data_IF_722743018306
#
_entry.id   IF_722743018306
#
_cell.length_a   1.000
_cell.length_b   1.000
_cell.length_c   1.000
_cell.angle_alpha   90.00
_cell.angle_beta   90.00
_cell.angle_gamma   90.00
#
_symmetry.space_group_name_H-M   'P 1'
#
loop_
_entity.id
_entity.type
_entity.pdbx_description
1 polymer ?
#
# COMPACT_ATOMS: atom_id res chain seq x y z
N UNK A 1 -3.85 10.46 22.48
CA UNK A 1 -5.19 9.96 22.17
C UNK A 1 -4.24 8.49 22.77
N UNK A 2 -4.64 7.89 22.77
CA UNK A 2 -4.19 6.92 22.85
C UNK A 2 -4.31 5.48 21.75
N UNK A 3 -3.15 5.03 20.80
CA UNK A 3 -2.83 4.78 19.44
C UNK A 3 -2.27 3.92 18.92
N UNK A 4 -2.77 2.42 18.64
CA UNK A 4 -2.64 1.31 18.77
C UNK A 4 -2.36 1.16 17.10
N UNK A 5 -0.99 0.87 16.57
CA UNK A 5 -0.74 0.30 15.49
C UNK A 5 -0.26 -0.87 15.66
N UNK A 6 -0.79 -2.02 14.77
CA UNK A 6 -0.76 -2.93 14.73
C UNK A 6 -0.08 -3.46 13.53
N UNK A 7 0.95 -4.18 13.95
CA UNK A 7 2.08 -4.52 12.22
C UNK A 7 3.40 -3.41 12.72
N UNK A 8 4.13 -4.10 12.97
CA UNK A 8 5.83 -3.70 13.06
C UNK A 8 6.67 -3.51 12.08
N UNK A 9 6.05 -3.30 10.98
CA UNK A 9 7.02 -3.34 9.67
C UNK A 9 7.28 -2.21 9.54
N UNK A 10 7.99 -1.61 8.52
CA UNK A 10 8.67 -0.27 8.04
C UNK A 10 7.67 0.83 8.25
N UNK A 11 6.82 0.73 7.10
CA UNK A 11 5.99 1.59 7.38
C UNK A 11 4.63 1.47 8.40
N UNK A 12 4.75 0.86 9.21
CA UNK A 12 4.00 0.37 10.57
C UNK A 12 4.64 1.37 11.81
N UNK A 13 5.68 1.07 11.82
CA UNK A 13 7.01 1.93 12.55
C UNK A 13 6.73 3.13 12.29
N UNK A 14 7.41 3.37 10.92
CA UNK A 14 7.35 4.84 11.04
C UNK A 14 6.06 5.83 11.07
N UNK A 15 4.97 5.10 11.10
CA UNK A 15 3.63 6.04 11.54
C UNK A 15 3.66 6.23 13.37
N UNK A 16 4.13 4.75 13.84
CA UNK A 16 3.83 4.74 15.51
C UNK A 16 5.17 6.13 15.87
N UNK A 17 6.13 6.10 15.05
CA UNK A 17 7.25 7.64 15.40
C UNK A 17 6.43 8.86 14.89
N UNK A 18 5.35 9.04 14.22
CA UNK A 18 4.84 10.04 13.36
C UNK A 18 3.84 10.31 14.76
N UNK A 19 3.28 9.36 14.86
CA UNK A 19 2.28 9.81 15.44
C UNK A 19 2.81 10.01 17.36
N UNK A 20 3.98 9.81 17.72
CA UNK A 20 4.62 10.05 19.01
C UNK A 20 4.63 11.15 19.21
N UNK A 21 5.54 11.78 17.87
CA UNK A 21 6.18 12.88 17.04
C UNK A 21 4.85 14.10 17.56
N UNK A 22 4.15 13.24 17.26
CA UNK A 22 2.43 14.27 17.63
C UNK A 22 1.98 14.44 19.08
N UNK A 23 2.80 13.82 20.05
CA UNK A 23 2.27 13.60 21.31
C UNK A 23 0.96 12.90 21.37
N UNK A 24 1.12 11.94 20.78
CA UNK A 24 -0.12 10.76 21.32
C UNK A 24 0.44 9.47 22.08
N UNK A 25 -0.48 8.79 23.04
CA UNK A 25 0.23 7.67 23.51
C UNK A 25 -0.13 6.48 22.53
N UNK A 26 1.24 6.52 22.05
CA UNK A 26 1.54 5.18 21.08
C UNK A 26 1.68 4.05 21.23
N UNK A 27 1.31 2.67 21.13
CA UNK A 27 1.70 1.20 21.14
C UNK A 27 2.31 0.34 19.89
N UNK A 28 3.03 0.38 19.44
CA UNK A 28 3.28 -0.14 18.28
C UNK A 28 3.13 -2.08 18.52
N UNK A 29 2.26 -2.80 18.16
CA UNK A 29 2.09 -4.03 18.16
C UNK A 29 2.86 -4.92 16.85
N UNK A 30 4.02 -5.99 17.60
CA UNK A 30 4.28 -6.59 16.83
C UNK A 30 3.56 -8.37 16.73
N UNK A 31 3.63 -8.88 15.65
CA UNK A 31 2.80 -10.39 15.76
C UNK A 31 3.68 -11.30 16.08
N UNK A 32 5.03 -10.99 16.07
CA UNK A 32 5.88 -12.04 16.50
C UNK A 32 6.80 -11.31 17.78
N UNK A 33 6.23 -12.06 18.67
CA UNK A 33 6.98 -11.65 19.91
C UNK A 33 8.52 -11.63 20.02
N UNK A 34 9.44 -12.49 19.28
CA UNK A 34 10.88 -12.00 18.93
C UNK A 34 10.90 -10.95 18.76
N UNK A 35 10.00 -10.70 17.93
CA UNK A 35 10.53 -9.12 16.70
C UNK A 35 10.03 -8.34 17.75
N UNK A 36 9.12 -7.91 18.45
CA UNK A 36 8.54 -7.04 19.09
C UNK A 36 9.87 -7.24 20.51
N UNK A 37 10.32 -8.03 21.15
CA UNK A 37 11.55 -8.20 22.03
C UNK A 37 13.08 -7.48 21.79
N UNK A 38 13.51 -7.71 20.35
CA UNK A 38 14.48 -7.42 19.73
C UNK A 38 14.91 -5.60 19.46
N UNK A 39 12.48 -4.98 19.49
CA UNK A 39 12.78 -3.48 18.89
C UNK A 39 12.54 -3.09 20.43
N UNK A 40 12.37 -3.82 21.42
CA UNK A 40 12.31 -3.17 22.57
C UNK A 40 13.35 -2.83 22.99
N UNK A 41 14.74 -4.05 22.82
CA UNK A 41 16.18 -3.89 23.68
C UNK A 41 16.82 -3.18 23.10
N UNK A 42 16.11 -3.16 21.01
CA UNK A 42 17.74 -2.57 19.99
C UNK A 42 17.18 -0.99 20.17
N UNK A 43 16.07 -0.75 20.18
CA UNK A 43 15.09 0.90 19.46
C UNK A 43 15.70 0.47 18.22
N UNK A 44 15.78 -0.04 17.19
CA UNK A 44 16.33 0.26 16.09
C UNK A 44 15.25 -1.14 15.21
N UNK A 45 14.98 -0.55 14.07
CA UNK A 45 14.05 -1.27 13.01
C UNK A 45 14.88 -1.93 12.33
N UNK A 46 15.34 -2.96 11.60
CA UNK A 46 16.07 -3.31 10.87
C UNK A 46 15.11 -3.13 9.43
N UNK A 47 13.87 -2.89 9.58
CA UNK A 47 13.63 -2.05 8.01
C UNK A 47 13.59 -0.64 7.96
N UNK A 48 14.01 0.05 8.71
CA UNK A 48 14.48 1.73 9.02
C UNK A 48 15.77 1.69 9.43
N UNK A 49 16.88 1.10 8.63
CA UNK A 49 18.05 1.58 8.60
C UNK A 49 18.73 2.68 8.97
N UNK A 50 19.05 2.88 10.67
CA UNK A 50 20.04 4.05 11.40
C UNK A 50 18.90 5.20 11.55
N UNK A 51 17.60 4.49 12.17
CA UNK A 51 16.48 5.19 12.64
C UNK A 51 16.47 4.90 14.08
N UNK A 52 16.57 5.79 15.08
CA UNK A 52 16.20 5.16 16.55
C UNK A 52 14.88 5.33 16.92
N UNK A 53 13.91 4.42 17.47
CA UNK A 53 12.58 4.53 17.85
C UNK A 53 12.43 5.47 19.21
N UNK A 54 11.92 6.34 19.45
CA UNK A 54 11.56 7.07 20.56
C UNK A 54 11.51 6.08 21.83
N UNK A 55 12.05 6.88 23.28
CA UNK A 55 11.86 5.96 24.08
C UNK A 55 10.69 5.51 25.09
N UNK A 56 9.89 6.25 24.62
CA UNK A 56 8.43 6.74 25.07
C UNK A 56 7.61 5.70 24.17
N UNK A 57 7.52 5.16 23.01
CA UNK A 57 7.15 4.41 21.75
C UNK A 57 6.94 3.04 22.71
N UNK A 58 5.67 2.94 22.93
CA UNK A 58 5.40 1.41 23.68
C UNK A 58 5.83 0.47 22.35
N UNK A 59 6.33 -0.73 22.92
CA UNK A 59 6.14 -2.29 21.79
C UNK A 59 5.60 -3.38 21.85
N UNK A 60 4.99 -4.06 21.68
CA UNK A 60 4.56 -4.66 23.11
C UNK A 60 4.05 -5.77 21.32
N UNK A 61 3.57 -7.49 21.93
CA UNK A 61 3.15 -8.66 21.02
C UNK A 61 1.37 -8.67 21.96
N UNK A 62 1.24 -8.91 22.82
CA UNK A 62 -0.38 -8.05 23.64
C UNK A 62 -0.72 -7.49 23.27
N UNK A 63 -2.21 -8.34 22.78
CA UNK A 63 -3.37 -7.39 21.90
C UNK A 63 -4.08 -6.92 23.03
N UNK A 64 -3.94 -7.32 24.28
CA UNK A 64 -4.86 -6.42 25.51
C UNK A 64 -4.64 -4.98 25.35
N UNK A 65 -3.00 -4.68 24.42
CA UNK A 65 -3.20 -3.07 24.73
C UNK A 65 -3.73 -2.33 23.91
N UNK A 66 -5.47 -2.77 23.12
CA UNK A 66 -6.16 -2.72 22.34
C UNK A 66 -7.42 -1.97 23.05
N UNK A 67 -7.49 -2.16 24.51
CA UNK A 67 -8.87 -2.39 25.13
C UNK A 67 -9.29 -0.83 25.63
N UNK A 68 -8.39 -0.05 25.60
CA UNK A 68 -8.19 1.46 25.94
C UNK A 68 -7.76 2.21 24.90
N UNK A 69 -7.95 1.72 23.04
CA UNK A 69 -7.28 2.09 22.28
C UNK A 69 -8.64 3.14 21.84
N UNK A 70 -8.35 4.65 21.37
CA UNK A 70 -9.23 5.95 20.81
C UNK A 70 -9.05 5.67 19.17
N UNK A 71 -7.60 4.89 19.04
CA UNK A 71 -7.58 4.67 17.32
C UNK A 71 -7.03 3.17 16.84
N UNK A 72 -7.30 2.81 16.13
CA UNK A 72 -6.28 1.86 16.19
C UNK A 72 -5.93 1.37 14.27
N UNK A 73 -4.65 1.07 13.92
CA UNK A 73 -3.78 1.37 13.16
C UNK A 73 -3.68 0.26 12.16
N UNK A 74 -4.36 -0.45 11.42
CA UNK A 74 -4.14 -1.82 10.77
C UNK A 74 -2.81 -1.33 9.56
N UNK A 75 -1.27 -1.68 9.83
CA UNK A 75 -0.39 -1.53 8.89
C UNK A 75 0.30 -3.41 8.96
N UNK A 76 -0.38 -4.09 9.05
CA UNK A 76 0.17 -5.26 8.08
C UNK A 76 0.53 -5.80 6.92
N UNK A 77 0.94 -6.72 6.04
CA UNK A 77 0.71 -6.98 4.99
C UNK A 77 -0.05 -7.58 4.57
N UNK A 78 -0.51 -6.85 2.96
CA UNK A 78 -2.16 -7.14 2.81
C UNK A 78 -2.51 -8.56 3.01
N UNK A 79 -1.92 -9.57 2.77
CA UNK A 79 -1.90 -10.83 2.73
C UNK A 79 -2.24 -11.95 4.09
N UNK A 80 -1.75 -10.87 5.65
CA UNK A 80 -1.95 -10.90 6.79
C UNK A 80 -2.86 -10.49 7.62
N UNK A 81 -3.48 -9.07 6.75
CA UNK A 81 -4.41 -8.35 7.23
C UNK A 81 -5.98 -9.22 8.04
N UNK A 82 -6.13 -10.33 7.58
CA UNK A 82 -7.51 -10.54 7.60
C UNK A 82 -7.38 -11.25 9.04
N UNK A 83 -6.40 -12.05 9.25
CA UNK A 83 -6.17 -12.73 10.51
C UNK A 83 -5.51 -11.84 11.73
N UNK A 84 -4.81 -10.83 11.25
CA UNK A 84 -4.84 -9.66 12.07
C UNK A 84 -6.10 -8.89 12.41
N UNK A 85 -7.15 -8.44 11.36
CA UNK A 85 -8.30 -7.97 12.38
C UNK A 85 -8.94 -8.75 13.12
N UNK A 86 -9.12 -10.31 12.35
CA UNK A 86 -9.80 -11.31 13.33
C UNK A 86 -9.40 -11.59 14.54
N UNK A 87 -7.98 -11.60 14.88
CA UNK A 87 -7.57 -11.76 16.39
C UNK A 87 -7.38 -10.54 16.93
N UNK A 88 -7.52 -9.48 16.27
CA UNK A 88 -7.14 -8.37 17.42
C UNK A 88 -9.04 -7.45 17.58
N UNK A 89 -9.82 -8.15 17.03
CA UNK A 89 -11.46 -7.88 16.95
C UNK A 89 -12.08 -7.88 18.65
N UNK A 90 -11.84 -9.44 19.27
CA UNK A 90 -12.09 -9.40 20.74
C UNK A 90 -11.68 -8.36 21.92
N UNK A 91 -10.47 -7.49 21.33
CA UNK A 91 -10.01 -6.82 22.01
C UNK A 91 -10.16 -5.17 21.89
N UNK A 92 -11.23 -5.02 20.79
CA UNK A 92 -10.97 -3.68 20.64
C UNK A 92 -12.61 -2.79 21.36
N UNK A 93 -12.66 -1.65 21.64
CA UNK A 93 -13.56 -0.85 22.32
C UNK A 93 -14.46 -1.10 20.84
N UNK A 94 -15.85 -0.96 21.50
CA UNK A 94 -16.95 -0.88 20.19
C UNK A 94 -16.74 0.59 19.81
N UNK A 95 -17.17 0.96 18.53
CA UNK A 95 -17.16 1.81 17.79
C UNK A 95 -16.03 2.57 17.34
N UNK A 96 -14.54 2.04 17.92
CA UNK A 96 -13.72 2.30 17.75
C UNK A 96 -12.84 3.27 16.55
N UNK A 97 -12.56 4.40 16.49
CA UNK A 97 -12.06 4.52 14.73
C UNK A 97 -11.07 3.47 14.06
N UNK A 98 -11.09 2.81 13.27
CA UNK A 98 -10.22 1.93 12.26
C UNK A 98 -9.61 2.22 11.31
N UNK A 99 -8.07 2.73 10.99
CA UNK A 99 -7.55 2.90 10.11
C UNK A 99 -6.78 2.04 9.58
N UNK A 100 -7.06 2.10 8.08
CA UNK A 100 -5.94 1.19 7.10
C UNK A 100 -5.26 1.68 6.44
N UNK A 101 -3.94 1.33 6.72
CA UNK A 101 -2.55 2.23 6.19
C UNK A 101 -2.02 0.69 5.38
N UNK A 102 -2.86 0.02 4.97
CA UNK A 102 -1.86 -1.66 4.24
C UNK A 102 -2.85 -1.58 3.11
N UNK A 103 -1.64 -1.60 1.73
CA UNK A 103 -1.93 -1.37 0.15
C UNK A 103 -2.18 -2.43 -0.36
N UNK A 104 -2.97 -3.18 -0.75
CA UNK A 104 -3.47 -4.65 -1.33
C UNK A 104 -4.90 -4.97 -1.69
N UNK A 105 -5.30 -5.99 -2.32
CA UNK A 105 -6.79 -6.51 -2.51
C UNK A 105 -6.50 -8.02 -1.94
N UNK A 106 -7.28 -8.57 -1.35
CA UNK A 106 -6.95 -9.78 -0.88
C UNK A 106 -7.68 -10.52 -1.57
N UNK A 107 -6.55 -11.49 -2.23
CA UNK A 107 -6.81 -12.86 -2.97
C UNK A 107 -8.07 -13.77 -2.92
N UNK A 108 -8.52 -14.12 -3.79
CA UNK A 108 -9.72 -15.12 -3.70
C UNK A 108 -10.94 -14.53 -3.62
N UNK A 109 -11.37 -13.47 -2.69
CA UNK A 109 -12.32 -12.65 -2.09
C UNK A 109 -12.71 -11.07 -2.74
N UNK A 110 -11.48 -10.58 -3.37
CA UNK A 110 -11.08 -9.31 -4.08
C UNK A 110 -11.84 -8.04 -3.25
N UNK A 111 -11.75 -8.19 -1.72
CA UNK A 111 -11.90 -7.53 -0.99
C UNK A 111 -10.78 -6.20 -0.85
N UNK A 112 -11.35 -4.94 -0.85
CA UNK A 112 -10.36 -3.76 -0.62
C UNK A 112 -9.96 -4.40 0.87
N UNK A 113 -9.31 -3.60 1.72
CA UNK A 113 -8.26 -3.93 2.55
C UNK A 113 -9.33 -3.04 4.07
N UNK A 114 -9.88 -2.16 3.81
CA UNK A 114 -10.94 -1.76 4.19
C UNK A 114 -12.45 -2.71 4.66
N UNK A 115 -12.56 -3.40 3.76
CA UNK A 115 -13.65 -4.00 3.62
C UNK A 115 -13.34 -5.72 4.42
N UNK A 116 -12.32 -6.16 4.08
CA UNK A 116 -11.72 -7.12 5.13
C UNK A 116 -11.56 -6.27 6.31
N UNK A 117 -11.46 -5.65 6.60
CA UNK A 117 -11.12 -4.83 8.20
C UNK A 117 -12.77 -5.06 8.95
N UNK A 118 -13.80 -4.53 7.99
CA UNK A 118 -15.15 -4.33 8.29
C UNK A 118 -16.06 -5.87 8.68
N UNK A 119 -15.30 -6.46 8.02
CA UNK A 119 -15.94 -8.16 7.99
C UNK A 119 -15.44 -8.68 9.29
N UNK A 120 -13.92 -9.00 9.37
CA UNK A 120 -13.57 -9.63 10.71
C UNK A 120 -13.85 -8.81 11.80
N UNK A 121 -13.49 -7.33 11.97
CA UNK A 121 -13.62 -6.54 13.80
C UNK A 121 -15.44 -6.78 13.63
N UNK A 122 -16.45 -6.71 12.69
CA UNK A 122 -17.72 -6.91 13.00
C UNK A 122 -18.18 -5.16 13.67
N UNK A 123 -19.84 -4.50 13.70
CA UNK A 123 -20.23 -3.28 14.24
C UNK A 123 -19.70 -2.58 13.47
N UNK A 124 -19.97 -1.37 14.14
CA UNK A 124 -20.33 -0.13 13.56
C UNK A 124 -18.96 1.03 13.75
N UNK A 125 -17.98 0.47 13.27
CA UNK A 125 -16.34 1.22 13.54
C UNK A 125 -16.69 2.17 12.40
N UNK A 126 -16.08 3.21 12.44
CA UNK A 126 -15.99 4.41 11.55
C UNK A 126 -14.50 3.81 10.85
N UNK A 127 -14.74 3.50 9.51
CA UNK A 127 -13.10 3.32 8.68
C UNK A 127 -12.60 4.47 7.69
N UNK A 128 -11.23 4.07 8.25
CA UNK A 128 -10.69 5.39 7.27
C UNK A 128 -10.15 4.56 6.90
N UNK A 129 -9.05 4.91 5.52
CA UNK A 129 -7.56 4.61 4.77
C UNK A 129 -6.90 5.64 4.50
N UNK A 130 -5.57 5.45 4.59
CA UNK A 130 -4.21 6.25 4.79
C UNK A 130 -3.53 5.95 3.27
N UNK A 131 -3.21 6.52 2.41
CA UNK A 131 -2.31 6.32 1.10
C UNK A 131 -1.63 7.86 0.27
N UNK A 132 -0.56 7.32 0.13
CA UNK A 132 -0.08 8.69 -0.88
C UNK A 132 1.17 8.07 -1.28
N UNK A 133 2.51 9.21 -1.73
CA UNK A 133 3.49 9.05 -1.38
C UNK A 133 3.92 9.20 -0.25
N UNK A 134 4.79 7.71 0.22
CA UNK A 134 4.86 7.88 1.71
C UNK A 134 5.71 6.49 1.50
N UNK A 135 6.96 6.71 1.60
CA UNK A 135 8.11 5.72 1.86
C UNK A 135 8.79 5.91 3.37
N UNK A 136 8.29 4.55 3.70
CA UNK A 136 8.60 4.52 5.45
C UNK A 136 9.65 5.14 5.85
N UNK A 137 11.08 4.99 4.91
CA UNK A 137 12.30 5.71 5.11
C UNK A 137 12.38 7.26 5.36
N UNK A 138 11.59 7.86 4.73
CA UNK A 138 11.41 9.33 4.42
C UNK A 138 10.52 9.53 5.57
N UNK A 139 9.52 9.36 6.06
CA UNK A 139 8.83 9.54 6.85
C UNK A 139 9.21 9.51 8.70
N UNK A 140 9.86 8.44 8.07
CA UNK A 140 10.85 7.93 9.81
C UNK A 140 11.89 9.08 10.00
N UNK A 141 12.57 9.80 8.59
CA UNK A 141 13.32 10.59 8.92
C UNK A 141 12.57 12.16 8.71
N UNK A 142 11.19 12.68 8.97
CA UNK A 142 10.59 13.69 9.21
C UNK A 142 10.51 14.06 7.70
N UNK A 143 10.84 13.77 6.87
CA UNK A 143 11.29 14.52 5.38
C UNK A 143 9.70 14.98 5.01
N UNK A 144 9.49 15.73 4.31
CA UNK A 144 7.99 16.30 4.39
C UNK A 144 7.37 15.31 3.51
N UNK A 145 6.23 15.00 3.55
CA UNK A 145 5.44 13.74 3.27
C UNK A 145 3.80 14.43 2.89
N UNK A 146 3.17 14.72 1.82
CA UNK A 146 1.44 13.99 1.18
C UNK A 146 0.76 13.49 1.32
N UNK A 147 -0.40 12.90 2.49
CA UNK A 147 -1.02 12.05 1.77
C UNK A 147 -2.28 12.18 1.90
N UNK A 148 -3.36 11.00 1.49
CA UNK A 148 -4.54 11.64 1.79
C UNK A 148 -5.09 10.56 2.79
N UNK A 149 -5.90 10.62 3.87
CA UNK A 149 -7.23 10.10 3.97
C UNK A 149 -8.62 10.72 3.65
N UNK A 150 -8.98 8.81 3.42
CA UNK A 150 -10.16 8.93 2.97
C UNK A 150 -11.50 8.17 3.65
N UNK A 151 -12.39 7.98 3.78
CA UNK A 151 -13.87 7.75 4.70
C UNK A 151 -15.14 7.88 4.24
N UNK A 152 -15.76 7.18 4.57
CA UNK A 152 -17.30 7.14 4.05
C UNK A 152 -18.05 8.18 4.78
N UNK A 153 -17.32 8.29 6.11
CA UNK A 153 -17.83 9.17 6.76
C UNK A 153 -16.54 10.46 7.42
N UNK A 154 -17.26 11.92 7.07
CA UNK A 154 -16.30 12.94 6.97
C UNK A 154 -15.67 12.93 8.05
N UNK A 155 -16.27 12.71 9.67
CA UNK A 155 -15.88 12.67 10.88
C UNK A 155 -14.37 11.61 10.82
N UNK A 156 -13.88 10.58 10.09
CA UNK A 156 -13.11 9.50 10.21
C UNK A 156 -11.51 10.17 9.77
N UNK A 157 -12.31 10.61 8.05
CA UNK A 157 -11.23 11.19 7.69
C UNK A 157 -10.76 12.41 8.36
N UNK A 158 -11.06 13.32 8.77
CA UNK A 158 -10.78 14.61 9.53
C UNK A 158 -10.15 13.99 11.06
N UNK A 159 -10.31 13.07 11.76
CA UNK A 159 -9.81 12.37 12.83
C UNK A 159 -8.22 11.93 12.30
N UNK A 160 -8.57 11.33 11.44
CA UNK A 160 -6.98 11.05 10.93
C UNK A 160 -6.25 11.93 10.48
N UNK A 161 -6.55 12.94 9.59
CA UNK A 161 -5.96 14.14 9.16
C UNK A 161 -5.98 14.93 10.70
N UNK A 162 -6.65 15.27 11.55
CA UNK A 162 -6.16 15.74 12.76
C UNK A 162 -4.76 15.42 13.48
N UNK A 163 -5.27 14.48 13.52
CA UNK A 163 -3.77 12.97 14.30
C UNK A 163 -2.82 13.02 13.90
N UNK A 164 -2.48 12.80 12.35
CA UNK A 164 -1.27 12.79 11.71
C UNK A 164 -0.50 13.79 11.07
N UNK A 165 -1.22 15.00 11.08
CA UNK A 165 -0.79 16.46 10.44
C UNK A 165 0.15 16.81 11.43
N UNK A 166 1.44 17.33 10.89
CA UNK A 166 2.38 17.75 11.63
C UNK A 166 3.06 19.09 10.09
N UNK A 167 3.98 19.68 10.67
CA UNK A 167 4.83 20.40 10.02
C UNK A 167 5.82 19.62 8.66
N UNK A 168 6.06 18.27 8.94
CA UNK A 168 6.06 17.35 7.80
C UNK A 168 5.99 16.56 7.80
N UNK A 169 4.35 16.33 7.84
CA UNK A 169 3.22 15.24 7.17
C UNK A 169 2.08 16.14 7.07
N UNK A 170 1.58 16.31 5.82
CA UNK A 170 0.19 16.76 5.45
C UNK A 170 -0.72 15.66 4.84
N UNK A 171 -1.85 16.09 5.48
CA UNK A 171 -3.02 14.77 5.69
C UNK A 171 -3.56 15.73 5.02
N UNK A 172 -4.30 15.14 3.37
CA UNK A 172 -5.60 15.87 3.14
C UNK A 172 -6.58 15.00 3.34
N UNK A 173 -8.19 15.31 3.21
CA UNK A 173 -9.52 14.52 3.55
C UNK A 173 -9.99 14.15 1.90
N UNK A 174 -10.51 13.05 1.87
CA UNK A 174 -11.40 12.59 0.80
C UNK A 174 -12.13 11.93 1.08
N UNK A 175 -13.35 11.69 0.17
CA UNK A 175 -14.37 10.61 0.80
C UNK A 175 -14.83 9.45 -0.36
N UNK A 176 -13.46 9.43 -1.68
CA UNK A 176 -13.67 8.13 -1.97
C UNK A 176 -12.50 7.14 -1.72
N UNK A 177 -12.86 6.45 -0.83
CA UNK A 177 -11.98 5.01 -0.24
C UNK A 177 -11.83 4.20 -1.33
N UNK A 178 -12.94 3.78 -2.43
CA UNK A 178 -12.49 2.71 -3.09
C UNK A 178 -11.34 3.39 -4.14
N UNK A 179 -11.08 4.18 -4.35
CA UNK A 179 -10.43 4.80 -5.82
C UNK A 179 -9.01 5.23 -4.91
N UNK A 180 -8.88 5.83 -3.56
CA UNK A 180 -7.89 5.43 -2.64
C UNK A 180 -7.22 4.53 -2.49
N UNK A 181 -7.60 3.25 -1.92
CA UNK A 181 -7.44 1.93 -2.08
C UNK A 181 -6.82 1.17 -2.96
N UNK A 182 -7.62 0.80 -4.22
CA UNK A 182 -7.37 0.42 -5.43
C UNK A 182 -5.82 1.18 -6.42
N UNK A 183 -5.88 2.67 -5.92
CA UNK A 183 -4.55 3.30 -6.58
C UNK A 183 -3.13 2.65 -5.88
N UNK A 184 -3.63 2.68 -4.50
CA UNK A 184 -2.81 2.58 -3.53
C UNK A 184 -2.02 0.21 -3.65
N UNK A 185 -3.32 -0.18 -4.15
CA UNK A 185 -3.01 -1.41 -4.11
C UNK A 185 -2.27 -1.58 -5.99
N UNK A 186 -3.04 -1.03 -6.97
CA UNK A 186 -2.63 -1.52 -8.11
C UNK A 186 -0.85 -0.76 -8.44
N UNK A 187 -0.68 0.47 -7.74
CA UNK A 187 0.78 0.82 -8.06
C UNK A 187 1.93 0.04 -7.75
N UNK A 188 1.66 -1.09 -7.25
CA UNK A 188 2.83 -1.85 -6.94
C UNK A 188 2.72 -3.06 -8.13
N UNK A 189 2.02 -3.08 -8.70
CA UNK A 189 2.17 -4.09 -10.09
C UNK A 189 2.99 -2.53 -11.10
N UNK A 190 2.34 -1.82 -11.30
CA UNK A 190 3.30 -1.07 -12.04
C UNK A 190 4.78 -0.38 -11.95
N UNK A 191 5.30 -0.41 -10.23
CA UNK A 191 6.50 -0.51 -9.77
C UNK A 191 7.06 -1.26 -10.41
N UNK A 192 6.76 -2.72 -10.49
CA UNK A 192 7.43 -4.08 -10.68
C UNK A 192 7.86 -3.81 -12.19
N UNK A 193 6.58 -3.52 -13.08
CA UNK A 193 6.95 -3.67 -14.81
C UNK A 193 7.83 -2.60 -14.77
N UNK A 194 7.64 -1.30 -14.06
CA UNK A 194 8.78 0.13 -14.13
C UNK A 194 10.25 -0.71 -13.80
N UNK A 195 10.25 -1.56 -12.84
CA UNK A 195 11.74 -2.10 -12.38
C UNK A 195 12.10 -3.16 -13.51
N UNK A 196 11.28 -3.98 -14.08
CA UNK A 196 11.57 -4.62 -15.26
C UNK A 196 11.76 -4.06 -16.38
N UNK A 197 11.42 -2.83 -16.61
CA UNK A 197 11.86 -2.14 -17.93
C UNK A 197 12.96 -1.34 -17.53
N UNK A 198 13.37 -1.00 -16.12
CA UNK A 198 14.69 -0.35 -16.31
C UNK A 198 15.66 -1.26 -15.98
N UNK A 199 15.79 -2.80 -15.69
CA UNK A 199 16.38 -4.02 -15.58
C UNK A 199 16.71 -4.05 -17.24
N UNK A 200 15.75 -3.90 -18.02
CA UNK A 200 16.14 -4.82 -19.28
C UNK A 200 16.49 -3.26 -20.07
N UNK A 201 16.90 -1.94 -19.51
CA UNK A 201 17.48 -1.15 -20.16
C UNK A 201 16.47 -0.22 -21.09
N UNK A 202 15.52 -0.05 -21.27
CA UNK A 202 14.31 0.06 -22.15
C UNK A 202 14.13 1.93 -22.04
N UNK A 203 15.02 2.72 -21.29
CA UNK A 203 14.97 4.05 -21.07
C UNK A 203 13.88 4.56 -20.26
N UNK A 204 13.88 6.52 -20.34
CA UNK A 204 12.54 6.70 -19.18
C UNK A 204 11.32 7.21 -20.44
N UNK A 205 11.74 7.17 -21.54
CA UNK A 205 10.84 7.72 -22.31
C UNK A 205 9.06 5.91 -22.06
N UNK A 206 10.58 4.62 -22.15
CA UNK A 206 9.14 3.73 -21.93
C UNK A 206 8.45 3.59 -20.66
N UNK A 207 9.64 4.30 -19.69
CA UNK A 207 8.68 4.16 -17.75
C UNK A 207 7.63 5.15 -17.95
N UNK A 208 7.94 6.19 -18.38
CA UNK A 208 6.51 7.45 -18.78
C UNK A 208 5.38 6.76 -19.17
N UNK A 209 5.88 5.76 -20.58
CA UNK A 209 4.27 5.22 -21.34
C UNK A 209 3.61 4.12 -19.94
N UNK A 210 4.69 3.83 -19.37
CA UNK A 210 4.41 3.15 -18.50
C UNK A 210 3.29 3.07 -17.16
N UNK A 211 4.23 4.21 -16.71
CA UNK A 211 3.05 4.72 -15.45
C UNK A 211 1.76 5.21 -16.24
N UNK A 212 1.97 5.78 -17.18
CA UNK A 212 1.03 6.96 -17.70
C UNK A 212 -0.46 5.71 -17.82
N UNK A 213 -0.16 4.57 -18.58
CA UNK A 213 -0.98 3.44 -19.06
C UNK A 213 -1.33 2.72 -17.78
N UNK A 214 -0.35 2.62 -16.87
CA UNK A 214 -1.01 1.75 -15.77
C UNK A 214 -1.70 2.69 -14.89
N UNK A 215 -1.85 3.91 -14.54
CA UNK A 215 -2.87 4.61 -14.24
C UNK A 215 -3.73 4.66 -14.74
N UNK A 216 -4.03 4.48 -16.70
CA UNK A 216 -5.27 4.29 -17.20
C UNK A 216 -5.96 3.23 -17.00
N UNK A 217 -5.16 1.69 -16.72
CA UNK A 217 -5.68 0.94 -16.09
C UNK A 217 -6.75 0.43 -14.83
N UNK A 218 -5.58 1.49 -14.07
CA UNK A 218 -6.25 1.68 -12.45
C UNK A 218 -7.08 2.00 -12.63
N UNK A 219 -7.89 3.42 -13.63
CA UNK A 219 -8.68 4.05 -13.45
C UNK A 219 -9.84 3.38 -13.68
N UNK A 220 -9.73 2.47 -14.67
CA UNK A 220 -10.92 2.06 -15.74
C UNK A 220 -11.52 1.08 -14.32
N UNK A 221 -10.75 0.25 -13.82
CA UNK A 221 -11.11 -0.93 -12.33
C UNK A 221 -11.73 0.00 -11.48
N UNK A 222 -11.43 1.52 -11.04
CA UNK A 222 -11.60 1.92 -10.10
C UNK A 222 -12.86 2.34 -10.27
N UNK A 223 -13.06 2.85 -11.72
CA UNK A 223 -14.50 3.51 -11.86
C UNK A 223 -15.23 2.18 -11.84
N UNK A 224 -14.99 1.05 -12.46
CA UNK A 224 -15.90 -0.49 -12.58
C UNK A 224 -16.30 -0.80 -11.35
N UNK A 225 -15.83 -0.27 -10.12
CA UNK A 225 -16.28 -0.56 -8.68
C UNK A 225 -16.35 0.63 -8.22
N UNK A 226 -16.81 1.70 -8.56
CA UNK A 226 -17.61 3.13 -7.80
C UNK A 226 -16.52 3.89 -7.54
N UNK A 227 -15.01 3.58 -7.75
CA UNK A 227 -14.30 4.59 -7.48
C UNK A 227 -14.63 6.20 -8.91
N UNK A 228 -13.77 7.01 -8.49
CA UNK A 228 -13.58 8.30 -8.98
C UNK A 228 -12.10 8.39 -9.76
N UNK A 229 -12.48 9.28 -11.39
CA UNK A 229 -11.43 8.84 -11.87
C UNK A 229 -10.22 10.10 -11.15
N UNK A 230 -11.14 11.12 -11.00
CA UNK A 230 -10.13 12.34 -10.67
C UNK A 230 -9.58 12.21 -9.23
N UNK A 231 -9.53 10.90 -8.34
CA UNK A 231 -8.89 10.70 -7.16
C UNK A 231 -7.41 10.21 -7.49
N UNK A 232 -7.57 9.00 -8.94
CA UNK A 232 -6.61 8.73 -9.40
C UNK A 232 -5.30 9.90 -9.60
N UNK A 233 -6.02 10.93 -10.16
CA UNK A 233 -4.86 11.95 -10.71
C UNK A 233 -4.18 12.60 -9.24
N UNK A 234 -5.12 12.58 -8.35
CA UNK A 234 -4.56 12.99 -6.85
C UNK A 234 -3.21 12.51 -6.64
N UNK A 235 -3.04 12.60 -4.89
CA UNK A 235 -2.10 12.43 -4.39
C UNK A 235 -1.44 10.68 -3.95
N UNK A 236 -2.74 10.56 -3.65
CA UNK A 236 -2.89 8.31 -3.56
C UNK A 236 -2.80 8.05 -5.19
N UNK A 237 -3.38 8.27 -5.96
CA UNK A 237 -3.19 7.53 -7.52
C UNK A 237 -1.53 8.17 -7.61
N UNK A 238 -1.42 9.03 -8.97
CA UNK A 238 -0.59 9.93 -9.47
C UNK A 238 0.52 10.35 -8.86
N UNK A 239 0.65 10.28 -7.50
CA UNK A 239 1.73 11.02 -6.37
C UNK A 239 2.28 9.84 -6.02
N UNK A 240 1.78 8.78 -5.36
CA UNK A 240 2.06 7.43 -5.24
C UNK A 240 2.87 6.64 -6.05
N UNK A 241 2.23 6.49 -7.64
CA UNK A 241 2.63 5.49 -8.35
C UNK A 241 3.85 6.51 -8.98
N UNK A 242 3.71 7.64 -9.08
CA UNK A 242 5.07 8.21 -9.65
C UNK A 242 6.26 7.88 -8.25
N UNK A 243 6.53 8.21 -7.38
CA UNK A 243 7.06 7.96 -6.32
C UNK A 243 7.62 6.56 -6.28
N UNK A 244 6.94 5.63 -6.46
CA UNK A 244 6.68 3.96 -6.18
C UNK A 244 7.62 3.44 -7.59
N UNK A 245 7.25 4.31 -8.79
CA UNK A 245 8.24 3.68 -10.29
C UNK A 245 9.40 4.19 -10.21
N UNK A 246 9.70 5.15 -9.36
CA UNK A 246 11.32 5.80 -9.78
C UNK A 246 12.07 5.89 -8.72
N UNK A 247 11.44 5.72 -7.00
CA UNK A 247 12.51 5.88 -6.27
C UNK A 247 13.11 4.11 -5.74
N UNK A 248 14.55 4.06 -5.41
CA UNK A 248 14.91 2.70 -4.87
C UNK A 248 14.77 2.38 -3.80
N UNK A 249 14.11 3.41 -3.09
CA UNK A 249 13.53 2.92 -1.94
C UNK A 249 12.06 1.73 -1.90
N UNK A 250 11.42 1.51 -3.46
CA UNK A 250 10.75 0.74 -3.73
C UNK A 250 11.02 -0.41 -3.88
N UNK A 251 10.75 -1.38 -2.73
CA UNK A 251 11.07 -2.84 -2.84
C UNK A 251 10.46 -3.54 -4.18
N UNK A 252 9.16 -3.14 -4.81
CA UNK A 252 8.66 -3.58 -6.48
C UNK A 252 9.50 -3.34 -6.85
N UNK A 253 9.84 -1.96 -7.21
CA UNK A 253 10.56 -1.62 -8.12
C UNK A 253 11.93 -1.89 -8.34
N UNK A 254 12.61 -2.39 -7.01
CA UNK A 254 14.32 -3.04 -6.93
C UNK A 254 13.98 -4.39 -7.71
N UNK A 255 12.66 -4.87 -7.02
CA UNK A 255 12.57 -6.37 -7.52
C UNK A 255 12.17 -6.62 -8.97
N UNK A 256 11.46 -5.86 -9.67
CA UNK A 256 11.38 -5.39 -11.04
C UNK A 256 12.59 -5.57 -11.96
N UNK A 257 13.65 -4.85 -11.24
CA UNK A 257 15.21 -4.29 -11.70
C UNK A 257 15.51 -5.39 -11.77
N UNK A 258 15.66 -6.33 -10.82
CA UNK A 258 16.53 -7.70 -10.62
C UNK A 258 15.99 -8.84 -11.59
N UNK A 259 13.96 -8.53 -11.57
CA UNK A 259 13.67 -9.65 -12.93
C UNK A 259 14.27 -9.50 -14.36
N UNK A 260 14.00 -7.80 -14.24
CA UNK A 260 14.61 -7.60 -15.30
C UNK A 260 16.15 -7.73 -16.08
N UNK A 261 17.34 -8.04 -15.19
CA UNK A 261 18.20 -8.52 -15.14
C UNK A 261 18.40 -10.26 -15.38
N UNK A 262 17.59 -10.37 -15.24
CA UNK A 262 17.48 -12.10 -15.51
C UNK A 262 16.90 -13.20 -14.46
N UNK A 263 17.08 -12.82 -13.06
CA UNK A 263 16.71 -13.53 -11.86
C UNK A 263 15.01 -14.44 -11.61
N UNK A 264 15.15 -15.15 -11.04
CA UNK A 264 13.70 -15.76 -11.43
C UNK A 264 12.66 -14.85 -10.61
N UNK A 265 11.55 -14.58 -10.49
CA UNK A 265 10.65 -13.75 -9.34
C UNK A 265 10.56 -14.50 -8.21
N UNK A 266 10.36 -15.82 -8.08
CA UNK A 266 10.94 -16.47 -7.15
C UNK A 266 12.06 -16.22 -6.31
N UNK A 267 12.91 -16.31 -6.52
CA UNK A 267 14.68 -16.35 -5.72
C UNK A 267 14.14 -14.42 -5.39
N UNK A 268 14.00 -13.63 -6.41
CA UNK A 268 13.88 -12.63 -5.83
C UNK A 268 13.17 -12.10 -5.40
N UNK A 269 11.67 -12.22 -5.04
CA UNK A 269 10.78 -12.52 -3.68
C UNK A 269 11.73 -13.14 -2.19
N UNK A 270 12.12 -14.23 -2.46
CA UNK A 270 12.72 -15.17 -1.49
C UNK A 270 13.97 -14.00 -0.67
N UNK A 271 14.77 -13.18 -1.93
CA UNK A 271 15.93 -12.42 -1.43
C UNK A 271 16.08 -11.11 -1.20
N UNK A 272 14.11 -10.50 -1.11
CA UNK A 272 13.98 -8.64 -0.97
C UNK A 272 14.21 -8.78 0.54
N UNK A 273 14.40 -8.97 1.76
CA UNK A 273 14.25 -8.59 2.94
C UNK A 273 12.73 -7.91 3.28
N UNK A 274 11.97 -8.18 2.80
CA UNK A 274 10.81 -7.72 3.09
C UNK A 274 9.37 -8.07 1.73
N UNK A 275 8.36 -7.98 2.60
CA UNK A 275 7.26 -7.93 1.33
C UNK A 275 7.42 -7.05 0.32
N UNK A 276 7.30 -8.10 -1.03
CA UNK A 276 7.42 -7.02 -2.67
C UNK A 276 5.49 -7.56 -3.04
N UNK A 277 4.53 -6.31 -2.41
CA UNK A 277 3.47 -6.53 -2.34
C UNK A 277 2.72 -6.72 -3.98
N UNK A 278 3.26 -6.09 -4.85
CA UNK A 278 3.45 -6.14 -6.24
C UNK A 278 3.11 -7.79 -6.81
N UNK A 279 4.05 -8.69 -6.67
CA UNK A 279 3.62 -9.67 -6.66
C UNK A 279 2.46 -10.88 -6.12
N UNK A 280 1.79 -10.59 -4.94
CA UNK A 280 0.49 -10.71 -4.49
C UNK A 280 -0.28 -9.71 -5.10
N UNK A 281 -0.38 -8.71 -5.50
CA UNK A 281 -1.29 -7.72 -6.05
C UNK A 281 -1.60 -7.78 -7.41
N UNK A 282 -0.74 -9.04 -8.50
CA UNK A 282 -0.44 -8.99 -9.89
C UNK A 282 -1.83 -10.39 -9.73
N UNK A 283 -1.71 -10.88 -8.54
CA UNK A 283 -2.90 -12.19 -8.94
C UNK A 283 -4.13 -11.67 -8.63
N UNK A 284 -4.34 -10.90 -7.29
CA UNK A 284 -5.77 -10.36 -7.07
C UNK A 284 -5.90 -9.61 -8.12
N UNK A 285 -5.27 -8.12 -9.15
CA UNK A 285 -6.20 -7.51 -9.43
C UNK A 285 -6.02 -8.22 -11.09
N UNK A 286 -5.42 -9.12 -11.82
CA UNK A 286 -5.52 -10.07 -12.59
C UNK A 286 -7.17 -10.61 -12.34
N UNK A 287 -7.19 -11.28 -11.40
CA UNK A 287 -8.70 -12.22 -11.08
C UNK A 287 -9.82 -11.34 -11.14
N UNK A 288 -9.60 -9.94 -10.26
CA UNK A 288 -10.70 -9.03 -10.14
C UNK A 288 -10.85 -8.07 -11.41
N UNK A 289 -9.94 -8.13 -12.37
CA UNK A 289 -9.99 -7.37 -13.76
C UNK A 289 -11.31 -8.42 -14.40
N UNK A 290 -10.81 -9.62 -14.62
CA UNK A 290 -11.10 -10.60 -15.27
C UNK A 290 -12.90 -11.02 -15.21
N UNK A 291 -12.95 -10.82 -13.74
CA UNK A 291 -14.04 -10.80 -13.26
C UNK A 291 -15.51 -9.77 -13.56
N UNK A 292 -14.59 -8.57 -13.72
CA UNK A 292 -15.40 -7.44 -14.08
C UNK A 292 -15.29 -7.10 -15.33
N UNK A 293 -14.39 -7.87 -16.68
CA UNK A 293 -14.30 -7.75 -17.85
C UNK A 293 -13.63 -6.01 -18.18
N UNK A 294 -12.64 -6.14 -17.20
CA UNK A 294 -11.76 -4.92 -17.28
C UNK A 294 -10.75 -5.21 -17.88
N UNK A 295 -10.20 -4.61 -19.26
CA UNK A 295 -8.82 -4.87 -19.89
C UNK A 295 -7.54 -4.37 -19.16
N UNK A 296 -6.69 -4.32 -18.27
CA UNK A 296 -5.64 -4.51 -17.81
C UNK A 296 -4.38 -5.02 -18.52
N UNK A 297 -3.58 -4.81 -19.41
CA UNK A 297 -2.74 -5.23 -19.97
C UNK A 297 -1.10 -5.37 -19.25
N UNK A 298 -0.95 -4.36 -18.61
CA UNK A 298 -0.24 -4.59 -17.72
C UNK A 298 -0.10 -5.05 -16.74
N UNK A 299 -1.15 -5.30 -16.17
CA UNK A 299 -1.32 -6.30 -15.08
C UNK A 299 -1.13 -7.46 -15.21
N UNK A 300 -1.61 -8.11 -16.67
CA UNK A 300 -2.02 -9.13 -16.98
C UNK A 300 -0.32 -9.63 -17.30
N UNK A 301 0.27 -8.98 -18.20
CA UNK A 301 2.05 -8.97 -18.41
C UNK A 301 2.48 -9.51 -17.48
N UNK A 302 2.05 -8.81 -16.15
CA UNK A 302 3.40 -9.07 -14.92
C UNK A 302 2.51 -10.02 -14.68
N UNK A 303 1.47 -10.60 -14.67
CA UNK A 303 1.43 -11.91 -13.99
C UNK A 303 1.44 -12.85 -15.27
N UNK A 304 1.72 -13.04 -16.25
CA UNK A 304 2.06 -13.95 -16.80
C UNK A 304 3.83 -13.90 -16.60
N UNK A 305 4.38 -12.61 -16.53
CA UNK A 305 5.86 -13.00 -15.73
C UNK A 305 6.07 -13.74 -14.37
N UNK A 306 5.28 -13.13 -13.81
CA UNK A 306 5.30 -13.74 -12.23
C UNK A 306 5.24 -15.30 -11.95
N UNK A 307 4.02 -15.56 -12.68
CA UNK A 307 3.51 -17.38 -12.40
C UNK A 307 3.50 -17.84 -13.60
N UNK A 308 3.40 -17.21 -14.71
CA UNK A 308 2.98 -18.32 -16.04
C UNK A 308 4.69 -18.40 -16.75
N UNK A 309 5.25 -17.73 -16.19
CA UNK A 309 7.33 -18.25 -16.42
C UNK A 309 7.27 -17.41 -18.18
N UNK A 310 6.33 -16.35 -18.55
CA UNK A 310 6.56 -15.31 -19.61
C UNK A 310 7.89 -14.92 -19.42
N UNK A 311 8.54 -14.86 -20.97
CA UNK A 311 10.03 -14.29 -21.11
C UNK A 311 9.88 -12.48 -20.93
N UNK A 312 10.40 -11.75 -20.19
CA UNK A 312 10.14 -10.54 -19.81
C UNK A 312 10.33 -9.44 -21.36
N UNK A 313 11.41 -10.06 -22.37
CA UNK A 313 11.71 -9.30 -23.57
C UNK A 313 10.64 -9.41 -24.43
N UNK A 314 9.98 -10.46 -24.42
CA UNK A 314 8.65 -11.05 -25.07
C UNK A 314 7.05 -9.91 -24.70
N UNK A 315 7.33 -9.99 -22.98
CA UNK A 315 6.27 -9.37 -22.36
C UNK A 315 5.93 -7.90 -23.30
N UNK A 316 7.35 -7.13 -23.31
CA UNK A 316 6.98 -5.78 -23.70
C UNK A 316 6.78 -5.40 -24.98
N UNK A 317 7.35 -6.67 -26.31
CA UNK A 317 6.86 -6.58 -27.56
C UNK A 317 5.04 -6.81 -27.65
N UNK A 318 5.12 -7.43 -26.81
CA UNK A 318 3.36 -8.03 -26.78
C UNK A 318 2.57 -6.57 -26.34
N UNK A 319 2.99 -6.31 -25.13
CA UNK A 319 2.42 -4.61 -25.00
C UNK A 319 2.33 -3.28 -25.75
N UNK A 320 3.48 -3.69 -26.91
CA UNK A 320 4.03 -2.76 -28.04
C UNK A 320 3.29 -2.97 -29.38
N UNK A 321 2.64 -4.27 -29.52
CA UNK A 321 2.45 -4.56 -30.81
C UNK A 321 0.49 -5.04 -30.72
N UNK A 322 -0.10 -4.45 -29.87
CA UNK A 322 -1.51 -4.30 -29.71
C UNK A 322 -2.00 -3.25 -30.51
N UNK A 323 -3.28 -3.63 -30.78
CA UNK A 323 -3.58 -2.65 -32.26
C UNK A 323 -3.61 -1.11 -31.46
N UNK A 324 -3.72 -0.35 -32.16
CA UNK A 324 -3.23 1.16 -32.22
C UNK A 324 -5.10 1.81 -31.74
N UNK A 325 -4.99 2.67 -30.61
CA UNK A 325 -6.44 2.98 -29.96
C UNK A 325 -6.07 4.22 -29.14
N UNK A 326 -7.39 4.84 -29.64
CA UNK A 326 -7.17 6.63 -28.85
C UNK A 326 -6.48 6.32 -26.89
N UNK A 327 -6.22 7.45 -27.01
CA UNK A 327 -5.57 8.17 -25.37
C UNK A 327 -6.58 7.87 -24.70
N UNK A 328 -7.46 8.22 -24.73
CA UNK A 328 -9.26 8.27 -24.39
C UNK A 328 -10.36 7.50 -24.50
N UNK A 329 -11.11 6.88 -23.61
CA UNK A 329 -11.97 6.58 -23.77
C UNK A 329 -13.30 7.24 -24.62
N UNK A 330 -13.06 8.53 -24.57
CA UNK A 330 -13.67 9.83 -24.85
C UNK A 330 -13.73 9.52 -26.16
N UNK A 331 -14.75 9.68 -27.38
CA UNK A 331 -15.03 10.35 -28.46
C UNK A 331 -14.53 11.87 -28.77
N UNK A 332 -14.13 11.64 -29.96
CA UNK A 332 -13.77 13.28 -30.32
C UNK A 332 -15.49 13.86 -29.97
N UNK A 333 -15.27 15.07 -29.73
CA UNK A 333 -16.21 15.82 -29.43
C UNK A 333 -16.57 16.86 -30.69
#
# INVERSE_FOLDING_TARGET
>A
MNIVVLGSGGWGTALAMLLEQNRHAVTLWSHDPKKAEQLKLKRENPLLPGVQLPVELQITNDLNCLRNAELVVFAPPSFALRAVAKEAAPYMPDGVPLLSVTKGIERGTHLRMSQVIAQETGGEHPIAVLSGPSHAEEVARAMPTGVVAASNRAEAAELVQRVFTNERFRVYTHDDMVGVELAGALKNVAALCCGVSDGLGLGDNTKALLITRAMAETSRLAERLGGRKETLAGLAGMGDLIVTCTSMHSRNRRAGIAIGEGRTPQEVVADMGGVVEGYYAAVSAKELADSLGVEMPICEAMYDVLYNGAEVRGMFHRLMSRAPKRETDNGWV
#
